data_IF_202000645141
#
_entry.id   IF_202000645141
#
_cell.length_a   1.000
_cell.length_b   1.000
_cell.length_c   1.000
_cell.angle_alpha   90.00
_cell.angle_beta   90.00
_cell.angle_gamma   90.00
#
_symmetry.space_group_name_H-M   'P 1'
#
loop_
_entity.id
_entity.type
_entity.pdbx_description
1 polymer ?
#
# COMPACT_ATOMS: atom_id res chain seq x y z
N UNK A 1 1.52 -13.70 13.84
CA UNK A 1 1.56 -12.40 14.65
C UNK A 1 0.32 -11.76 14.35
N UNK A 2 -0.18 -10.52 14.90
CA UNK A 2 -1.55 -9.94 14.51
C UNK A 2 -1.13 -9.23 12.73
N UNK A 3 -1.73 -9.30 12.00
CA UNK A 3 -1.42 -8.70 10.77
C UNK A 3 -1.77 -7.03 10.81
N UNK A 4 -0.95 -6.31 10.04
CA UNK A 4 -0.89 -4.86 10.56
C UNK A 4 -1.73 -4.07 9.80
N UNK A 5 -2.91 -3.24 10.40
CA UNK A 5 -3.77 -2.66 9.68
C UNK A 5 -3.38 -1.34 9.00
N UNK A 6 -4.20 -0.73 8.17
CA UNK A 6 -3.48 0.51 7.50
C UNK A 6 -3.59 1.51 8.61
N UNK A 7 -4.66 1.78 9.69
CA UNK A 7 -4.95 2.38 10.48
C UNK A 7 -3.79 2.26 11.42
N UNK A 8 -3.67 1.23 12.07
CA UNK A 8 -2.10 1.04 12.65
C UNK A 8 -0.97 1.58 12.17
N UNK A 9 -1.03 1.46 10.82
CA UNK A 9 0.29 1.50 10.44
C UNK A 9 0.80 3.08 9.80
N UNK A 10 -0.79 3.46 9.27
CA UNK A 10 -0.82 5.34 9.62
C UNK A 10 -0.54 6.11 11.08
N UNK A 11 -0.91 5.10 12.05
CA UNK A 11 -0.84 5.62 13.76
C UNK A 11 0.51 5.41 13.84
N UNK A 12 1.60 4.35 13.06
CA UNK A 12 2.94 3.93 13.98
C UNK A 12 3.54 5.34 13.21
N UNK A 13 3.44 5.46 11.34
CA UNK A 13 4.43 5.41 10.60
C UNK A 13 4.31 7.43 10.63
N UNK A 14 3.07 8.31 10.89
CA UNK A 14 2.91 9.38 11.45
C UNK A 14 3.63 10.13 11.74
N UNK A 15 4.57 9.30 12.75
CA UNK A 15 6.05 10.31 13.83
C UNK A 15 6.52 10.17 12.42
N UNK A 16 7.20 11.38 12.42
CA UNK A 16 8.77 11.50 11.14
C UNK A 16 10.30 10.93 12.26
N UNK A 17 10.47 10.45 13.46
CA UNK A 17 11.54 10.06 14.08
C UNK A 17 11.36 8.63 13.83
N UNK A 18 10.17 7.77 13.92
CA UNK A 18 9.84 6.77 13.88
C UNK A 18 10.65 5.99 11.78
N UNK A 19 10.23 6.84 11.18
CA UNK A 19 10.46 6.85 10.13
C UNK A 19 12.19 6.93 9.76
N UNK A 20 12.70 8.13 10.36
CA UNK A 20 13.90 8.15 10.08
C UNK A 20 14.82 7.14 10.98
N UNK A 21 14.17 6.51 12.13
CA UNK A 21 14.93 5.38 12.84
C UNK A 21 14.99 3.96 11.53
N UNK A 22 13.38 3.61 10.92
CA UNK A 22 13.50 3.01 9.71
C UNK A 22 14.98 3.25 8.65
N UNK A 23 14.50 4.40 8.11
CA UNK A 23 15.81 4.89 7.19
C UNK A 23 17.00 4.53 7.64
N UNK A 24 17.52 4.57 8.72
CA UNK A 24 18.57 3.96 8.95
C UNK A 24 19.64 2.70 9.02
N UNK A 25 17.90 1.67 9.85
CA UNK A 25 17.65 0.37 9.87
C UNK A 25 17.78 -0.23 8.58
N UNK A 26 17.50 0.23 7.83
CA UNK A 26 17.00 -0.27 5.98
C UNK A 26 18.62 -0.37 5.82
N UNK A 27 19.80 0.26 6.21
CA UNK A 27 21.25 0.38 5.52
C UNK A 27 21.96 -0.75 5.85
N UNK A 28 21.44 -0.56 7.89
CA UNK A 28 22.68 -1.80 8.64
C UNK A 28 21.81 -1.66 9.75
N UNK A 29 22.33 -2.66 10.52
CA UNK A 29 21.26 -2.68 11.42
C UNK A 29 22.51 -2.54 12.98
N UNK A 30 21.20 -1.43 13.67
CA UNK A 30 21.89 -0.36 14.40
C UNK A 30 22.05 -0.85 15.96
N UNK A 31 22.66 -0.30 16.82
CA UNK A 31 22.49 -0.12 18.60
C UNK A 31 21.64 0.95 18.89
N UNK A 32 20.76 0.99 19.45
CA UNK A 32 19.74 2.24 20.07
C UNK A 32 21.23 3.56 20.23
N UNK A 33 21.91 3.35 21.02
CA UNK A 33 23.38 4.52 20.99
C UNK A 33 23.53 5.48 19.59
N UNK A 34 23.79 4.17 19.12
CA UNK A 34 24.49 4.86 17.57
C UNK A 34 23.09 5.61 16.81
N UNK A 35 22.25 4.93 16.91
CA UNK A 35 20.60 5.37 16.37
C UNK A 35 20.81 7.50 16.99
N UNK A 36 20.91 7.14 17.75
CA UNK A 36 20.37 8.38 19.16
C UNK A 36 21.55 9.12 18.71
N UNK A 37 23.04 9.06 18.43
CA UNK A 37 23.86 9.85 17.82
C UNK A 37 24.00 10.80 16.78
N UNK A 38 23.20 9.52 15.58
CA UNK A 38 23.28 9.87 14.16
C UNK A 38 21.75 11.10 13.93
N UNK A 39 20.89 10.43 15.00
CA UNK A 39 19.71 11.37 14.84
C UNK A 39 19.33 12.30 16.00
N UNK A 40 20.49 12.97 16.49
CA UNK A 40 21.15 13.79 17.42
C UNK A 40 19.69 13.99 18.31
N UNK A 41 19.32 13.12 19.35
CA UNK A 41 18.47 12.80 19.59
C UNK A 41 18.66 12.04 21.16
N UNK A 42 17.89 11.69 22.14
CA UNK A 42 18.44 11.15 23.89
C UNK A 42 18.16 9.43 22.98
N UNK A 43 18.89 8.10 23.57
CA UNK A 43 18.90 6.92 23.64
C UNK A 43 17.36 6.92 24.24
N UNK A 44 17.07 7.04 25.39
CA UNK A 44 16.01 6.94 25.76
C UNK A 44 14.10 7.23 24.75
N UNK A 45 14.68 8.65 24.05
CA UNK A 45 13.45 8.47 22.79
C UNK A 45 13.69 7.89 22.26
N UNK A 46 14.70 7.68 21.65
CA UNK A 46 15.03 6.22 19.97
C UNK A 46 14.37 4.82 21.08
N UNK A 47 14.96 4.48 22.27
CA UNK A 47 14.44 3.23 22.70
C UNK A 47 12.90 3.01 22.78
N UNK A 48 12.08 4.50 22.89
CA UNK A 48 10.55 4.61 23.29
C UNK A 48 10.23 4.11 21.54
N UNK A 49 10.84 5.08 20.82
CA UNK A 49 10.26 4.42 19.55
C UNK A 49 10.23 2.95 18.71
N UNK A 50 11.98 2.80 19.15
CA UNK A 50 12.06 1.57 18.31
C UNK A 50 11.11 0.31 19.31
N UNK A 51 10.66 0.39 20.55
CA UNK A 51 9.75 -0.23 21.26
C UNK A 51 8.73 -0.77 20.74
N UNK A 52 7.95 1.48 20.16
CA UNK A 52 6.89 0.84 19.32
C UNK A 52 6.58 0.44 18.10
N UNK A 53 8.16 0.38 17.52
CA UNK A 53 7.85 -0.11 15.85
C UNK A 53 8.06 -1.94 16.03
N UNK A 54 8.77 -1.93 17.17
CA UNK A 54 9.07 -3.81 17.32
C UNK A 54 7.31 -4.40 17.72
N UNK A 55 6.70 -3.83 18.38
CA UNK A 55 5.45 -4.19 18.79
C UNK A 55 4.85 -4.35 17.24
N UNK A 56 4.92 -3.31 16.47
CA UNK A 56 3.51 -3.48 15.37
C UNK A 56 4.77 -4.34 14.19
N UNK A 57 5.80 -5.19 14.26
CA UNK A 57 6.79 -5.95 13.84
C UNK A 57 7.62 -5.04 12.57
N UNK A 58 7.56 -3.82 12.63
CA UNK A 58 8.32 -2.99 11.71
C UNK A 58 9.69 -2.46 11.62
N UNK A 59 10.22 -3.32 12.99
CA UNK A 59 11.56 -3.86 13.40
C UNK A 59 11.55 -5.41 14.13
N UNK A 60 12.44 -5.88 13.95
CA UNK A 60 13.19 -6.94 15.15
C UNK A 60 14.21 -6.46 16.28
N UNK A 61 14.44 -7.02 17.24
CA UNK A 61 15.64 -6.66 17.63
C UNK A 61 16.53 -8.31 17.99
N UNK A 62 18.07 -8.61 18.10
CA UNK A 62 18.80 -9.48 17.78
C UNK A 62 19.83 -9.16 19.54
N UNK A 63 19.73 -10.09 20.30
CA UNK A 63 20.97 -10.03 21.19
C UNK A 63 22.23 -10.33 20.80
N UNK A 64 22.80 -9.46 20.98
CA UNK A 64 24.72 -9.74 20.79
C UNK A 64 25.61 -9.85 21.71
N UNK A 65 26.39 -10.43 21.85
CA UNK A 65 27.11 -10.63 22.72
C UNK A 65 28.13 -9.15 22.61
N UNK A 66 28.34 -8.65 24.09
CA UNK A 66 29.50 -7.47 23.96
C UNK A 66 30.63 -7.87 24.29
N UNK A 67 31.59 -6.84 23.13
CA UNK A 67 32.57 -7.31 23.07
C UNK A 67 33.44 -6.92 24.09
N UNK A 68 32.89 -6.15 25.22
CA UNK A 68 33.57 -5.74 26.32
C UNK A 68 33.47 -6.34 27.26
N UNK A 69 32.62 -7.66 27.61
CA UNK A 69 32.39 -8.44 28.62
C UNK A 69 30.95 -7.99 29.53
N UNK A 70 30.46 -6.68 29.10
CA UNK A 70 29.21 -6.27 29.29
C UNK A 70 27.87 -6.75 29.18
N UNK A 71 26.73 -6.53 29.76
CA UNK A 71 25.62 -7.26 29.32
C UNK A 71 25.42 -7.43 28.00
N UNK A 72 24.56 -8.34 27.07
CA UNK A 72 23.93 -8.25 25.59
C UNK A 72 23.41 -7.33 25.26
N UNK A 73 23.94 -6.62 23.65
CA UNK A 73 23.19 -5.53 23.58
C UNK A 73 22.29 -6.00 22.27
N UNK A 74 20.95 -5.39 22.17
CA UNK A 74 19.89 -5.29 21.17
C UNK A 74 20.33 -4.65 20.53
N UNK A 75 20.79 -5.26 18.92
CA UNK A 75 20.66 -5.04 17.55
C UNK A 75 19.29 -4.76 16.82
N UNK A 76 18.43 -3.69 16.17
CA UNK A 76 17.95 -3.87 15.42
C UNK A 76 17.93 -3.56 14.14
N UNK A 77 16.80 -4.39 13.15
CA UNK A 77 17.11 -4.49 11.76
C UNK A 77 15.02 -4.35 11.37
N UNK A 78 14.89 -3.69 10.22
CA UNK A 78 14.64 -3.40 9.37
C UNK A 78 13.65 -4.79 9.33
N UNK A 79 12.21 -5.56 9.33
CA UNK A 79 11.95 -6.85 9.12
C UNK A 79 10.99 -6.65 7.89
N UNK A 80 10.11 -5.78 7.68
CA UNK A 80 8.95 -5.83 6.51
C UNK A 80 9.11 -4.67 5.47
N UNK A 81 8.67 -5.86 4.28
CA UNK A 81 8.05 -4.61 2.74
C UNK A 81 6.63 -4.37 3.20
N UNK A 82 6.42 -3.08 3.50
CA UNK A 82 5.21 -2.22 3.14
C UNK A 82 4.69 -1.45 2.23
N UNK A 83 3.77 -1.67 1.19
CA UNK A 83 3.46 -0.33 0.40
C UNK A 83 1.72 -0.09 1.19
N UNK A 84 2.07 1.77 1.21
CA UNK A 84 1.11 2.50 1.79
C UNK A 84 0.71 3.23 0.65
N UNK A 85 -0.58 3.52 -0.12
CA UNK A 85 -1.31 3.72 -1.12
C UNK A 85 -2.47 5.07 -0.89
N UNK A 86 -2.51 6.20 -1.02
CA UNK A 86 -4.21 6.80 -0.47
C UNK A 86 -3.87 7.76 -1.80
N UNK A 87 -4.92 7.76 -2.12
CA UNK A 87 -5.50 9.05 -3.42
C UNK A 87 -6.48 9.70 -3.41
N UNK A 88 -6.49 11.27 -2.68
CA UNK A 88 -7.20 12.33 -2.43
C UNK A 88 -7.60 13.32 -3.38
N UNK A 89 -9.00 13.13 -3.88
CA UNK A 89 -9.35 14.08 -4.64
C UNK A 89 -10.62 14.64 -4.30
N UNK A 90 -11.43 15.46 -5.00
CA UNK A 90 -12.61 16.40 -4.88
C UNK A 90 -13.97 14.90 -5.09
N UNK A 91 -14.04 14.33 -5.80
CA UNK A 91 -14.80 13.30 -6.37
C UNK A 91 -13.73 12.01 -6.48
N UNK A 92 -12.32 11.73 -5.60
CA UNK A 92 -12.05 10.43 -5.16
C UNK A 92 -11.15 10.21 -3.76
N UNK A 93 -11.49 9.10 -3.58
CA UNK A 93 -10.81 8.47 -2.20
C UNK A 93 -10.64 7.11 -2.26
N UNK A 94 -9.32 7.08 -2.12
CA UNK A 94 -8.87 5.38 -2.34
C UNK A 94 -7.68 5.03 -1.37
N UNK A 95 -7.86 4.18 -0.39
CA UNK A 95 -6.40 3.75 0.28
C UNK A 95 -6.49 2.19 0.10
N UNK A 96 -4.99 1.78 0.11
CA UNK A 96 -4.64 0.89 -0.41
C UNK A 96 -3.72 0.29 0.74
N UNK A 97 -3.52 -0.82 1.22
CA UNK A 97 -2.32 -1.40 1.79
C UNK A 97 -1.81 -2.58 1.32
N UNK A 98 -0.15 -2.80 1.31
CA UNK A 98 -0.11 -4.10 0.68
C UNK A 98 1.28 -4.72 1.35
N UNK A 99 1.31 -5.65 1.93
CA UNK A 99 2.24 -6.36 2.18
C UNK A 99 2.97 -7.38 1.89
N UNK A 100 4.17 -7.17 1.40
CA UNK A 100 5.28 -8.44 0.96
C UNK A 100 6.06 -8.96 1.73
N UNK A 101 5.88 -10.07 1.51
CA UNK A 101 6.80 -11.05 2.51
C UNK A 101 8.23 -10.85 1.46
N UNK A 102 9.62 -10.67 2.18
CA UNK A 102 10.58 -10.70 1.78
C UNK A 102 11.04 -11.63 1.07
N UNK A 103 11.10 -12.51 1.24
CA UNK A 103 11.56 -13.89 1.31
C UNK A 103 10.51 -14.68 0.16
N UNK A 104 9.55 -13.98 -0.21
CA UNK A 104 8.22 -14.56 -0.97
C UNK A 104 8.70 -14.14 -2.32
N UNK A 105 8.75 -15.21 -3.73
CA UNK A 105 9.41 -14.75 -4.71
C UNK A 105 7.94 -14.46 -5.22
N UNK A 106 7.93 -13.36 -6.16
CA UNK A 106 6.58 -12.77 -6.66
C UNK A 106 6.58 -13.23 -7.69
N UNK A 107 5.06 -13.89 -7.92
CA UNK A 107 4.33 -14.47 -8.82
C UNK A 107 4.49 -13.93 -10.57
N UNK A 108 5.25 -15.03 -11.66
CA UNK A 108 6.28 -14.71 -12.67
C UNK A 108 5.32 -13.87 -13.72
N UNK A 109 5.06 -12.58 -13.73
CA UNK A 109 4.39 -12.35 -14.93
C UNK A 109 5.13 -12.22 -16.03
N UNK A 110 4.42 -12.51 -17.26
CA UNK A 110 5.81 -12.41 -18.69
C UNK A 110 6.01 -11.75 -18.63
N UNK A 111 5.35 -10.24 -18.36
CA UNK A 111 6.30 -8.64 -19.10
C UNK A 111 7.60 -8.25 -17.89
N UNK A 112 7.69 -9.31 -16.83
CA UNK A 112 8.82 -8.57 -15.35
C UNK A 112 9.75 -10.03 -15.50
N UNK A 113 9.00 -11.18 -16.14
CA UNK A 113 10.42 -12.34 -16.10
C UNK A 113 11.96 -12.54 -16.35
N UNK A 114 12.24 -11.43 -16.66
CA UNK A 114 13.23 -10.62 -17.46
C UNK A 114 13.92 -10.61 -16.24
N UNK A 115 13.52 -9.72 -15.07
CA UNK A 115 14.28 -9.09 -14.47
C UNK A 115 14.50 -10.30 -13.10
N UNK A 116 13.73 -11.37 -12.97
CA UNK A 116 14.34 -12.33 -12.19
C UNK A 116 14.79 -13.21 -12.88
N UNK A 117 15.03 -13.91 -14.09
CA UNK A 117 16.21 -14.30 -14.88
C UNK A 117 17.03 -13.13 -14.78
N UNK A 118 17.57 -12.19 -14.98
CA UNK A 118 18.52 -11.15 -14.44
C UNK A 118 19.36 -11.21 -13.14
N UNK A 119 18.18 -11.45 -12.01
CA UNK A 119 18.49 -11.82 -10.66
C UNK A 119 19.11 -13.15 -10.70
N UNK A 120 18.63 -14.07 -11.07
CA UNK A 120 18.89 -15.73 -10.76
C UNK A 120 20.16 -15.99 -11.06
N UNK A 121 20.79 -15.10 -12.65
CA UNK A 121 22.34 -14.86 -13.07
C UNK A 121 23.10 -14.16 -11.86
N UNK A 122 22.95 -12.98 -11.83
CA UNK A 122 23.44 -12.22 -10.74
C UNK A 122 23.91 -13.20 -9.24
N UNK A 123 22.70 -13.90 -8.88
CA UNK A 123 22.81 -14.81 -7.60
C UNK A 123 24.35 -15.70 -8.07
N UNK A 124 24.44 -16.01 -9.19
CA UNK A 124 25.46 -17.21 -9.13
C UNK A 124 27.03 -16.49 -9.50
N UNK A 125 27.27 -14.70 -9.38
CA UNK A 125 28.38 -14.10 -10.14
C UNK A 125 29.12 -14.18 -8.54
N UNK A 126 30.04 -14.65 -8.39
CA UNK A 126 30.97 -14.69 -7.13
C UNK A 126 31.63 -13.34 -6.73
N UNK A 127 31.98 -12.64 -8.20
CA UNK A 127 32.95 -11.64 -8.21
C UNK A 127 32.27 -9.99 -7.43
N UNK A 128 32.18 -9.65 -6.20
CA UNK A 128 31.43 -9.10 -5.53
C UNK A 128 31.01 -7.27 -6.38
N UNK A 129 32.19 -6.87 -7.09
CA UNK A 129 31.92 -5.61 -7.77
C UNK A 129 30.95 -5.95 -9.00
N UNK A 130 31.55 -6.95 -9.70
CA UNK A 130 30.58 -7.06 -10.96
C UNK A 130 29.52 -7.80 -10.63
N UNK A 131 29.16 -8.41 -9.52
CA UNK A 131 27.87 -8.34 -9.07
C UNK A 131 26.97 -7.52 -8.51
N UNK A 132 27.75 -6.40 -7.56
CA UNK A 132 27.16 -4.85 -7.13
C UNK A 132 26.28 -4.36 -8.86
N UNK A 133 27.72 -4.24 -9.66
CA UNK A 133 27.35 -3.15 -10.58
C UNK A 133 26.69 -3.80 -11.87
N UNK A 134 26.10 -5.72 -11.64
CA UNK A 134 25.15 -5.89 -12.01
C UNK A 134 23.52 -5.48 -11.59
N UNK A 135 23.63 -5.69 -10.19
CA UNK A 135 22.33 -5.22 -9.13
C UNK A 135 22.04 -3.70 -9.78
N UNK A 136 22.82 -2.99 -9.57
CA UNK A 136 22.67 -1.33 -9.86
C UNK A 136 21.95 -0.67 -10.95
N UNK A 137 22.69 -1.84 -12.40
CA UNK A 137 21.78 -1.26 -13.33
C UNK A 137 20.63 -2.29 -14.06
N UNK A 138 19.95 -3.57 -13.24
CA UNK A 138 19.04 -4.05 -13.37
C UNK A 138 18.42 -3.05 -12.22
N UNK A 139 19.07 -2.81 -11.41
CA UNK A 139 17.86 -2.04 -9.91
C UNK A 139 17.72 -0.60 -11.10
N UNK A 140 18.52 0.06 -11.87
CA UNK A 140 17.95 1.47 -12.88
C UNK A 140 17.11 0.99 -13.69
N UNK A 141 16.73 -0.13 -14.25
CA UNK A 141 15.76 -0.40 -15.09
C UNK A 141 14.20 -0.83 -14.19
N UNK A 142 14.27 -1.10 -13.43
CA UNK A 142 13.27 -1.52 -12.62
C UNK A 142 12.71 -0.21 -11.90
N UNK A 143 13.64 0.87 -11.55
CA UNK A 143 12.89 2.14 -11.22
C UNK A 143 12.27 3.32 -12.10
N UNK A 144 13.31 3.24 -13.40
CA UNK A 144 12.55 3.69 -14.66
C UNK A 144 11.29 3.06 -15.29
N UNK A 145 11.27 1.43 -14.88
CA UNK A 145 9.95 0.91 -15.35
C UNK A 145 8.70 1.43 -13.83
N UNK A 146 9.21 1.58 -12.76
CA UNK A 146 8.23 1.91 -11.83
C UNK A 146 7.59 3.11 -11.56
N UNK A 147 9.00 4.39 -12.24
CA UNK A 147 8.53 5.61 -12.77
C UNK A 147 7.52 5.55 -13.65
N UNK A 148 7.52 5.09 -14.56
CA UNK A 148 6.61 5.31 -16.11
C UNK A 148 5.28 4.53 -15.68
N UNK A 149 5.15 3.56 -15.01
CA UNK A 149 4.18 2.98 -14.45
C UNK A 149 3.19 3.94 -13.18
N UNK A 150 3.87 4.73 -12.81
CA UNK A 150 3.47 5.97 -11.59
C UNK A 150 2.73 7.26 -12.91
N UNK A 151 3.53 7.26 -14.04
CA UNK A 151 3.38 8.48 -14.52
C UNK A 151 2.07 8.20 -15.29
N UNK A 152 2.30 6.73 -15.95
CA UNK A 152 0.73 6.69 -16.48
C UNK A 152 -0.13 6.45 -15.69
N UNK A 153 -0.51 6.20 -14.09
CA UNK A 153 -1.52 6.12 -13.26
C UNK A 153 -1.65 7.20 -12.56
N UNK A 154 -0.52 8.12 -12.83
CA UNK A 154 -1.02 9.73 -12.83
C UNK A 154 -1.85 10.07 -13.47
N UNK A 155 -1.81 9.97 -14.53
CA UNK A 155 -2.57 10.38 -15.91
C UNK A 155 -4.00 9.68 -16.00
N UNK A 156 -3.93 8.21 -15.36
CA UNK A 156 -5.22 7.80 -15.20
C UNK A 156 -6.10 8.14 -13.87
N UNK A 157 -6.00 8.76 -12.68
CA UNK A 157 -6.35 8.95 -11.16
C UNK A 157 -7.10 10.63 -12.31
N UNK A 158 -6.10 11.62 -12.92
CA UNK A 158 -6.76 12.53 -13.15
C UNK A 158 -7.98 12.83 -14.09
N UNK A 159 -7.84 11.59 -15.29
CA UNK A 159 -9.18 11.20 -15.93
C UNK A 159 -10.22 10.59 -14.89
N UNK A 160 -9.81 9.71 -14.27
CA UNK A 160 -10.70 8.93 -13.33
C UNK A 160 -11.60 9.88 -12.26
N UNK A 161 -11.06 11.42 -12.04
CA UNK A 161 -11.50 12.37 -10.76
C UNK A 161 -12.48 13.42 -11.67
N UNK A 162 -11.81 13.51 -12.94
CA UNK A 162 -12.66 14.39 -13.96
C UNK A 162 -14.24 13.60 -14.24
N UNK A 163 -14.17 12.43 -15.06
CA UNK A 163 -15.48 11.21 -14.82
C UNK A 163 -16.22 11.02 -13.39
N UNK A 164 -15.59 11.23 -12.73
CA UNK A 164 -15.90 10.97 -11.32
C UNK A 164 -17.07 12.42 -11.01
N UNK A 165 -16.40 13.72 -11.15
CA UNK A 165 -16.53 14.45 -11.51
C UNK A 165 -18.06 14.80 -11.97
N UNK A 166 -17.86 14.51 -12.97
CA UNK A 166 -18.95 14.78 -14.38
C UNK A 166 -20.52 13.86 -14.01
N UNK A 167 -19.73 12.48 -13.45
CA UNK A 167 -21.00 11.50 -12.65
C UNK A 167 -21.68 12.17 -11.64
N UNK A 168 -21.10 12.99 -10.82
CA UNK A 168 -21.43 13.43 -9.30
C UNK A 168 -22.65 14.07 -9.43
N UNK A 169 -22.19 15.41 -10.67
CA UNK A 169 -23.42 16.53 -11.13
C UNK A 169 -24.66 15.73 -11.33
N UNK A 170 -24.26 14.63 -12.59
CA UNK A 170 -25.33 14.14 -13.06
C UNK A 170 -26.06 13.23 -11.89
N UNK A 171 -25.26 12.54 -10.86
CA UNK A 171 -26.30 11.63 -9.55
C UNK A 171 -26.94 12.37 -9.11
N UNK A 172 -26.83 13.70 -8.68
CA UNK A 172 -26.97 14.81 -8.00
C UNK A 172 -28.70 15.33 -8.62
N UNK A 173 -28.27 15.48 -10.16
CA UNK A 173 -29.43 15.65 -11.06
C UNK A 173 -30.66 14.48 -11.00
N UNK A 174 -30.06 13.47 -11.13
CA UNK A 174 -31.17 12.14 -11.37
C UNK A 174 -31.61 11.62 -10.08
N UNK A 175 -31.21 11.94 -9.01
CA UNK A 175 -31.69 11.38 -7.81
C UNK A 175 -31.62 12.65 -6.29
N UNK A 176 -32.71 12.91 -5.61
CA UNK A 176 -32.74 13.50 -4.67
C UNK A 176 -32.60 12.66 -3.51
N UNK A 177 -32.45 11.56 -3.11
CA UNK A 177 -32.53 10.54 -2.16
C UNK A 177 -30.95 10.00 -2.49
N UNK A 178 -30.26 10.70 -1.16
CA UNK A 178 -29.16 10.80 -0.75
C UNK A 178 -28.45 8.79 -0.72
N UNK A 179 -29.10 7.81 -0.14
CA UNK A 179 -28.75 6.54 -0.20
C UNK A 179 -28.68 5.70 -1.78
N UNK A 180 -29.44 6.64 -2.68
CA UNK A 180 -29.89 6.35 -4.22
C UNK A 180 -28.13 7.14 -4.89
N UNK A 181 -28.23 8.05 -4.61
CA UNK A 181 -26.26 8.45 -4.70
C UNK A 181 -25.67 8.46 -4.53
N UNK A 182 -25.23 7.51 -3.62
CA UNK A 182 -24.42 6.60 -2.88
C UNK A 182 -23.94 5.25 -3.39
N UNK A 183 -25.09 4.92 -3.35
CA UNK A 183 -25.15 3.70 -4.62
C UNK A 183 -24.92 3.47 -6.06
N UNK A 184 -25.13 4.86 -6.58
CA UNK A 184 -25.08 5.65 -8.10
C UNK A 184 -23.69 5.63 -8.00
N UNK A 185 -22.91 6.59 -6.87
CA UNK A 185 -21.64 6.92 -6.99
C UNK A 185 -21.00 5.20 -7.00
N UNK A 186 -20.60 4.72 -5.87
CA UNK A 186 -20.35 3.47 -6.19
C UNK A 186 -20.52 2.52 -7.27
N UNK A 187 -21.61 2.47 -7.60
CA UNK A 187 -21.48 1.36 -9.18
C UNK A 187 -20.57 2.17 -10.36
N UNK A 188 -20.79 3.27 -10.15
CA UNK A 188 -20.13 4.36 -11.35
C UNK A 188 -18.90 4.03 -10.95
N UNK A 189 -17.70 4.40 -10.14
CA UNK A 189 -16.58 4.36 -9.46
C UNK A 189 -15.96 2.94 -9.69
N UNK A 190 -17.24 2.12 -9.23
CA UNK A 190 -16.56 0.24 -9.77
C UNK A 190 -16.80 0.07 -10.88
N UNK A 191 -17.30 0.87 -11.73
CA UNK A 191 -17.85 0.00 -13.22
C UNK A 191 -18.53 -1.38 -12.74
N UNK A 192 -19.42 -1.81 -11.87
CA UNK A 192 -20.03 -3.05 -12.12
C UNK A 192 -21.08 -2.71 -10.99
N UNK A 193 -22.17 -3.90 -11.12
CA UNK A 193 -23.30 -3.50 -10.16
C UNK A 193 -23.04 -4.90 -9.44
N UNK A 194 -23.06 -4.95 -8.21
CA UNK A 194 -23.24 -5.89 -6.87
C UNK A 194 -23.90 -5.60 -5.67
N UNK A 195 -24.73 -6.22 -5.66
CA UNK A 195 -25.43 -5.68 -4.16
C UNK A 195 -24.61 -5.91 -2.72
N UNK A 196 -23.84 -7.45 -2.91
CA UNK A 196 -23.03 -7.83 -1.89
C UNK A 196 -21.75 -6.56 -1.75
N UNK A 197 -21.14 -6.16 -2.50
CA UNK A 197 -20.12 -5.27 -2.41
C UNK A 197 -20.57 -4.00 -1.99
N UNK A 198 -21.46 -2.91 -2.83
CA UNK A 198 -22.54 -1.83 -2.06
C UNK A 198 -23.28 -2.48 -0.47
N UNK A 199 -23.42 -3.48 -0.06
CA UNK A 199 -23.92 -3.82 1.19
C UNK A 199 -22.70 -3.67 2.02
N UNK A 200 -21.57 -4.59 1.88
CA UNK A 200 -20.32 -4.22 2.61
C UNK A 200 -19.63 -2.99 2.83
N UNK A 201 -19.60 -2.45 1.77
CA UNK A 201 -19.08 -1.17 1.20
C UNK A 201 -19.79 0.08 2.56
N UNK A 202 -21.40 -0.04 2.21
CA UNK A 202 -21.67 0.91 3.36
C UNK A 202 -23.00 0.28 4.30
N UNK A 203 -22.34 -0.68 4.76
CA UNK A 203 -22.98 -1.42 6.10
C UNK A 203 -24.46 -1.44 5.96
N UNK A 204 -24.95 -2.00 4.85
CA UNK A 204 -26.91 -1.93 4.34
C UNK A 204 -26.80 -3.37 4.58
N UNK A 205 -28.29 -3.72 5.18
CA UNK A 205 -29.10 -4.78 4.70
C UNK A 205 -28.79 -5.43 3.04
N UNK A 206 -28.49 -5.97 2.82
CA UNK A 206 -28.86 -6.87 1.38
C UNK A 206 -30.14 -6.37 0.76
N UNK A 207 -31.16 -6.45 1.69
CA UNK A 207 -32.68 -6.52 1.15
C UNK A 207 -33.03 -5.15 0.71
N UNK A 208 -32.29 -3.72 2.07
CA UNK A 208 -32.62 -2.56 1.83
C UNK A 208 -31.76 -2.02 0.71
N UNK A 209 -30.42 -2.78 0.05
CA UNK A 209 -29.69 -2.35 -1.13
C UNK A 209 -30.40 -2.59 -2.60
N UNK A 210 -31.20 -4.02 -2.45
CA UNK A 210 -32.41 -4.55 -3.67
C UNK A 210 -33.37 -3.49 -3.60
N UNK A 211 -33.68 -3.13 -2.58
CA UNK A 211 -35.19 -2.33 -2.83
C UNK A 211 -34.29 -0.91 -3.55
N UNK A 212 -33.01 -0.60 -2.94
CA UNK A 212 -32.64 0.75 -3.59
C UNK A 212 -32.67 0.61 -5.49
N UNK A 213 -31.88 -0.66 -5.56
CA UNK A 213 -31.45 -1.22 -7.08
C UNK A 213 -32.71 -1.06 -7.65
N UNK A 214 -34.13 -1.60 -6.87
CA UNK A 214 -35.28 -1.77 -7.94
C UNK A 214 -35.97 -0.34 -7.62
N UNK A 215 -35.78 1.07 -7.42
CA UNK A 215 -35.82 1.57 -7.32
C UNK A 215 -35.34 2.84 -8.31
N UNK A 216 -33.81 2.44 -8.84
CA UNK A 216 -33.04 3.23 -10.01
C UNK A 216 -33.44 2.51 -10.81
N UNK A 217 -34.22 1.05 -10.60
CA UNK A 217 -34.12 0.46 -12.25
C UNK A 217 -35.54 0.95 -12.97
N UNK A 218 -36.56 0.92 -11.93
CA UNK A 218 -38.20 1.50 -12.29
C UNK A 218 -37.54 2.96 -12.20
N UNK A 219 -36.84 3.55 -12.54
CA UNK A 219 -36.10 4.84 -12.96
C UNK A 219 -35.52 5.15 -13.75
N UNK A 220 -35.15 4.22 -14.68
CA UNK A 220 -34.09 4.24 -15.45
C UNK A 220 -32.82 4.74 -15.30
N UNK A 221 -32.23 4.69 -13.92
CA UNK A 221 -31.17 5.01 -13.57
C UNK A 221 -30.19 4.21 -13.36
N UNK A 222 -30.07 2.72 -13.40
CA UNK A 222 -29.48 1.72 -13.52
C UNK A 222 -28.83 1.82 -15.00
N UNK A 223 -27.63 1.54 -15.76
CA UNK A 223 -26.77 1.30 -16.67
C UNK A 223 -27.59 -0.31 -16.80
N UNK A 224 -28.52 -0.07 -17.41
CA UNK A 224 -28.90 -1.60 -18.07
C UNK A 224 -28.21 -2.20 -19.36
N UNK A 225 -26.73 -1.46 -19.34
CA UNK A 225 -26.12 -2.38 -19.96
C UNK A 225 -24.94 -3.85 -19.61
N UNK A 226 -25.67 -4.98 -20.51
CA UNK A 226 -24.76 -5.97 -20.27
C UNK A 226 -23.67 -6.22 -20.30
N UNK A 227 -22.89 -4.79 -20.76
CA UNK A 227 -21.74 -4.99 -20.43
C UNK A 227 -20.86 -4.65 -18.94
N UNK A 228 -21.84 -4.02 -18.01
CA UNK A 228 -21.20 -4.01 -16.31
C UNK A 228 -21.57 -5.20 -15.78
N UNK A 229 -21.94 -5.96 -16.34
CA UNK A 229 -22.45 -7.66 -15.65
C UNK A 229 -21.41 -8.77 -16.13
N UNK A 230 -20.57 -8.23 -17.10
CA UNK A 230 -19.67 -9.29 -17.42
C UNK A 230 -17.79 -9.15 -17.22
N UNK A 231 -18.46 -8.59 -15.77
CA UNK A 231 -16.81 -8.43 -15.24
C UNK A 231 -16.79 -9.70 -13.88
N UNK A 232 -15.79 -10.37 -14.74
CA UNK A 232 -14.75 -11.58 -14.18
C UNK A 232 -14.52 -11.04 -13.15
N UNK A 233 -14.08 -11.52 -11.96
CA UNK A 233 -12.99 -10.87 -11.19
C UNK A 233 -11.44 -10.27 -11.78
#
# INVERSE_FOLDING_TARGET
MAELDIDTALSVLSNPMRREIISRLVMETHYPLQLARELNTSQQAVMKHLAVLEKHGLVESQEEPSDAGGPPRKAYSATKQLSIRIDIGPNLFNAKMSNYDPDEEPEPLEDYEYINERYRNLAREEEPHERLKGLAITLKDVNMELAELERRRDALLMAKEQLMGEANVLISQLSPDYNQRRVLYFITDQGTVSVALVSERFNMREKAVEEIFFQLLRNRLLFDDRSLLLGEP
#
